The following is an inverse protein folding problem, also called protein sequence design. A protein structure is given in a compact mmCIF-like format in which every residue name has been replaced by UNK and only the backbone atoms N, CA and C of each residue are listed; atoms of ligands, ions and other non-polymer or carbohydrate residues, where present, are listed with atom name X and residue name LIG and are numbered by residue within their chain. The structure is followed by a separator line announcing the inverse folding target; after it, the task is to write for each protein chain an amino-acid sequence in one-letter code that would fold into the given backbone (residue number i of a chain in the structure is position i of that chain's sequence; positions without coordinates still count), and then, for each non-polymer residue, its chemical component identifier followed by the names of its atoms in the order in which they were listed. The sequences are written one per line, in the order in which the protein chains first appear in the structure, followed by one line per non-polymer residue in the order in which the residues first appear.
data_IF_637679866470
#
_entry.id   IF_637679866470
#
_cell.length_a   1.000
_cell.length_b   1.000
_cell.length_c   1.000
_cell.angle_alpha   90.00
_cell.angle_beta   90.00
_cell.angle_gamma   90.00
#
_symmetry.space_group_name_H-M   'P 1'
#
loop_
_entity.id
_entity.type
_entity.pdbx_description
1 polymer ?
#
# COMPACT_ATOMS: atom_id res chain seq x y z
N UNK A 1 6.50 8.38 5.79
CA UNK A 1 5.37 9.42 5.23
C UNK A 1 4.76 10.09 6.49
N UNK A 2 4.91 11.32 7.12
CA UNK A 2 4.40 12.09 7.59
C UNK A 2 2.62 12.22 7.64
N UNK A 3 1.78 11.56 7.80
CA UNK A 3 0.41 11.94 7.96
C UNK A 3 -0.44 12.57 9.09
N UNK A 4 -0.99 13.74 8.84
CA UNK A 4 -1.76 14.46 10.00
C UNK A 4 -3.47 14.33 10.47
N UNK A 5 -3.27 13.10 10.82
CA UNK A 5 -4.46 12.24 10.83
C UNK A 5 -3.79 11.40 12.14
N UNK A 6 -5.14 11.27 12.98
CA UNK A 6 -4.97 10.03 13.53
C UNK A 6 -4.68 8.62 13.88
N UNK A 7 -4.23 7.78 14.00
CA UNK A 7 -3.38 6.33 14.18
C UNK A 7 -4.82 5.68 13.33
N UNK A 8 -5.88 5.80 14.23
CA UNK A 8 -6.88 4.93 13.94
C UNK A 8 -7.15 5.26 12.43
N UNK A 9 -7.66 6.57 11.82
CA UNK A 9 -7.71 6.89 10.68
C UNK A 9 -6.96 6.46 9.77
N UNK A 10 -5.28 6.70 9.57
CA UNK A 10 -4.54 5.92 8.74
C UNK A 10 -4.50 4.71 8.58
N UNK A 11 -4.78 3.82 10.25
CA UNK A 11 -4.78 2.54 9.94
C UNK A 11 -5.92 2.13 9.12
N UNK A 12 -6.85 1.89 9.45
CA UNK A 12 -8.48 1.95 8.92
C UNK A 12 -8.56 2.43 7.60
N UNK A 13 -7.78 3.65 6.77
CA UNK A 13 -7.81 3.99 5.25
C UNK A 13 -7.01 2.34 4.32
N UNK A 14 -6.02 2.08 5.40
CA UNK A 14 -5.55 0.45 4.36
C UNK A 14 -5.82 -0.35 4.66
N UNK A 15 -6.83 -0.99 5.24
CA UNK A 15 -7.81 -1.90 5.18
C UNK A 15 -9.19 -1.87 4.69
N UNK A 16 -9.81 -0.35 4.78
CA UNK A 16 -10.83 -0.87 3.98
C UNK A 16 -10.94 -0.43 3.21
N UNK A 17 -11.06 -1.02 1.46
CA UNK A 17 -11.12 -0.96 0.42
C UNK A 17 -11.91 0.01 -0.04
N UNK A 18 -13.26 0.79 0.29
CA UNK A 18 -13.61 2.20 -0.21
C UNK A 18 -12.86 2.73 0.40
N UNK A 19 -11.89 3.08 1.00
CA UNK A 19 -10.66 4.13 1.41
C UNK A 19 -9.31 3.82 0.03
N UNK A 20 -9.31 2.95 0.99
CA UNK A 20 -7.57 2.95 -0.28
C UNK A 20 -7.82 2.96 -1.39
N UNK A 21 -9.17 2.63 -2.38
CA UNK A 21 -9.16 2.41 -3.61
C UNK A 21 -9.43 4.26 -4.00
N UNK A 22 -9.11 4.98 -2.99
CA UNK A 22 -9.14 6.02 -3.55
C UNK A 22 -7.72 6.82 -4.02
N UNK A 23 -6.89 6.11 -3.47
CA UNK A 23 -5.45 6.45 -3.78
C UNK A 23 -4.50 5.35 -4.17
N UNK A 24 -4.72 4.52 -3.99
CA UNK A 24 -3.73 2.87 -4.37
C UNK A 24 -4.51 2.22 -5.86
N UNK A 25 -5.82 1.12 -5.36
CA UNK A 25 -6.26 0.23 -6.29
C UNK A 25 -7.38 0.58 -6.74
N UNK A 26 -8.02 0.21 -7.77
CA UNK A 26 -9.23 0.16 -8.49
C UNK A 26 -10.24 -0.72 -7.36
N UNK A 27 -10.16 -1.72 -7.51
CA UNK A 27 -10.96 -2.06 -5.88
C UNK A 27 -10.46 -3.43 -5.27
N UNK A 28 -11.22 -3.60 -4.61
CA UNK A 28 -11.02 -5.09 -3.90
C UNK A 28 -12.08 -6.10 -3.30
N UNK A 29 -11.65 -7.58 -3.54
CA UNK A 29 -12.79 -8.65 -2.73
C UNK A 29 -12.87 -8.02 -1.48
N UNK A 30 -12.13 -7.46 -0.87
CA UNK A 30 -12.65 -7.30 0.47
C UNK A 30 -11.53 -6.55 1.87
N UNK A 31 -11.64 -6.48 2.82
CA UNK A 31 -10.64 -5.95 3.99
C UNK A 31 -10.06 -6.70 3.95
N UNK A 32 -9.01 -6.09 4.25
CA UNK A 32 -7.40 -7.15 5.07
C UNK A 32 -7.94 -7.64 6.14
N UNK A 33 -7.73 -9.01 6.42
CA UNK A 33 -8.13 -9.52 7.55
C UNK A 33 -6.65 -10.87 7.64
N UNK A 34 -6.44 -10.64 9.09
CA UNK A 34 -5.27 -11.48 9.09
C UNK A 34 -5.63 -12.66 8.88
N UNK A 35 -4.40 -13.61 8.15
CA UNK A 35 -4.53 -15.18 7.91
C UNK A 35 -5.51 -15.52 6.58
N UNK A 36 -5.96 -14.62 5.94
CA UNK A 36 -6.55 -14.18 4.79
C UNK A 36 -6.05 -13.65 3.80
N UNK A 37 -6.39 -13.78 2.30
CA UNK A 37 -5.90 -13.86 0.92
C UNK A 37 -7.13 -12.47 0.30
N UNK A 38 -6.69 -11.61 -0.08
CA UNK A 38 -7.66 -10.91 -0.84
C UNK A 38 -6.82 -10.42 -2.45
N UNK A 39 -7.77 -10.43 -3.53
CA UNK A 39 -7.27 -9.66 -4.73
C UNK A 39 -7.72 -8.02 -5.00
N UNK A 40 -6.61 -7.74 -4.81
CA UNK A 40 -6.70 -6.27 -5.87
C UNK A 40 -6.50 -6.22 -7.08
N UNK A 41 -7.20 -5.08 -7.59
CA UNK A 41 -7.49 -5.27 -9.03
C UNK A 41 -7.48 -3.72 -9.49
N UNK A 42 -6.50 -3.28 -10.78
CA UNK A 42 -5.69 -2.28 -11.15
C UNK A 42 -6.94 -2.68 -12.93
N UNK A 43 -7.97 -2.44 -12.60
CA UNK A 43 -9.09 -2.81 -13.96
C UNK A 43 -8.45 -2.46 -15.64
N UNK A 44 -7.98 -0.69 -15.38
CA UNK A 44 -7.52 -0.10 -16.44
C UNK A 44 -6.42 -0.78 -16.90
N UNK A 45 -5.87 -1.70 -16.28
CA UNK A 45 -4.41 -2.19 -16.94
C UNK A 45 -4.64 -3.73 -16.57
N UNK A 46 -5.76 -4.03 -16.49
CA UNK A 46 -5.52 -5.77 -16.69
C UNK A 46 -5.09 -6.28 -15.80
N UNK A 47 -4.81 -5.54 -14.37
CA UNK A 47 -3.34 -6.58 -13.45
C UNK A 47 -4.43 -6.77 -12.58
N UNK A 48 -4.02 -7.96 -11.75
CA UNK A 48 -4.81 -8.71 -10.44
C UNK A 48 -3.77 -8.90 -9.68
N UNK A 49 -3.54 -8.84 -8.32
CA UNK A 49 -2.24 -9.54 -7.42
C UNK A 49 -3.30 -9.93 -6.62
N UNK A 50 -3.08 -11.22 -5.97
CA UNK A 50 -3.36 -11.85 -4.51
C UNK A 50 -2.71 -11.42 -3.76
N UNK A 51 -3.10 -10.67 -2.17
CA UNK A 51 -2.45 -10.50 -0.91
C UNK A 51 -2.45 -11.23 0.08
N UNK A 52 -1.66 -12.18 0.47
CA UNK A 52 -1.96 -12.65 2.17
C UNK A 52 -1.62 -11.81 3.07
N UNK A 53 -2.38 -11.71 4.27
CA UNK A 53 -2.45 -11.22 5.20
C UNK A 53 -1.35 -11.68 6.22
N UNK A 54 -0.52 -11.80 6.63
CA UNK A 54 0.41 -12.31 7.63
C UNK A 54 0.15 -12.20 9.15
N UNK A 55 0.20 -10.77 9.17
CA UNK A 55 -0.31 -10.01 10.36
C UNK A 55 -0.69 -8.78 10.54
N UNK A 56 -2.06 -8.69 11.54
CA UNK A 56 -2.74 -7.07 11.28
C UNK A 56 -3.06 -6.93 12.95
N UNK A 57 -2.16 -6.09 13.54
CA UNK A 57 -1.89 -5.22 14.49
C UNK A 57 -2.56 -4.46 14.70
N UNK A 58 -3.74 -4.68 15.13
CA UNK A 58 -4.09 -2.79 15.14
C UNK A 58 -4.13 -1.60 15.36
N UNK A 59 -4.31 -0.13 14.51
CA UNK A 59 -2.95 1.03 14.73
C UNK A 59 -1.85 0.58 14.61
N UNK A 60 -0.77 -0.50 14.36
CA UNK A 60 0.36 -0.41 14.36
C UNK A 60 1.13 -1.34 13.47
N UNK A 61 0.50 -2.67 12.74
CA UNK A 61 1.25 -3.26 11.53
C UNK A 61 0.07 -3.48 11.12
N UNK A 62 0.38 -3.62 9.98
CA UNK A 62 -0.09 -4.60 8.59
C UNK A 62 1.09 -5.40 8.08
N UNK A 63 1.16 -6.40 7.88
CA UNK A 63 1.69 -7.02 7.12
C UNK A 63 1.46 -7.76 6.44
N UNK A 64 1.83 -8.04 4.91
CA UNK A 64 1.76 -8.91 3.78
C UNK A 64 2.45 -9.36 3.16
N UNK A 65 2.09 -10.45 2.16
CA UNK A 65 2.78 -10.94 1.32
C UNK A 65 2.12 -10.90 0.17
N UNK A 66 3.13 -10.19 -1.10
CA UNK A 66 2.34 -10.10 -2.54
C UNK A 66 3.50 -9.79 -3.57
N UNK A 67 3.32 -9.62 -4.66
CA UNK A 67 3.81 -9.09 -5.97
C UNK A 67 4.25 -10.52 -6.20
N UNK A 68 5.62 -10.52 -7.86
CA UNK A 68 6.21 -11.08 -8.14
C UNK A 68 7.01 -10.48 -8.71
N UNK A 69 8.70 -11.23 -8.12
CA UNK A 69 8.64 -12.32 -7.20
C UNK A 69 7.67 -11.68 -5.67
N UNK A 70 6.80 -13.46 -5.06
CA UNK A 70 6.81 -12.50 -4.02
C UNK A 70 7.75 -12.34 -2.63
N UNK A 71 7.33 -11.13 -2.08
CA UNK A 71 8.47 -10.32 -1.18
C UNK A 71 7.62 -9.97 0.24
N UNK A 72 7.69 -9.61 1.33
CA UNK A 72 7.18 -9.27 2.68
C UNK A 72 7.21 -7.68 2.89
N UNK A 73 6.04 -7.15 2.72
CA UNK A 73 5.46 -6.06 3.23
C UNK A 73 4.86 -5.42 4.88
N UNK A 74 5.94 -4.77 5.16
CA UNK A 74 5.30 -3.97 6.62
C UNK A 74 4.89 -2.45 6.70
N UNK A 75 3.59 -2.15 6.74
CA UNK A 75 3.20 -1.48 6.90
C UNK A 75 3.16 -0.70 8.22
N UNK A 76 3.84 0.29 8.86
CA UNK A 76 4.45 0.20 10.22
C UNK A 76 3.49 1.73 10.53
N UNK A 77 2.71 1.69 11.25
CA UNK A 77 1.96 2.91 12.28
C UNK A 77 2.54 3.18 13.49
N UNK A 78 3.23 4.70 13.04
CA UNK A 78 3.82 5.15 14.53
C UNK A 78 2.90 6.21 14.74
N UNK A 79 2.52 6.58 16.09
CA UNK A 79 1.06 7.24 16.25
C UNK A 79 2.63 8.49 17.22
N UNK A 80 2.35 9.48 16.51
CA UNK A 80 3.38 10.48 16.90
C UNK A 80 2.94 11.48 18.01
N UNK A 81 1.65 11.99 17.60
CA UNK A 81 0.65 12.49 18.17
C UNK A 81 -1.26 12.49 18.08
N UNK A 82 -2.06 12.80 19.13
CA UNK A 82 -3.54 12.35 18.79
C UNK A 82 -3.79 12.75 17.22
N UNK A 83 -3.31 13.40 16.25
CA UNK A 83 -3.28 13.81 14.88
C UNK A 83 -2.22 14.10 14.02
N UNK A 84 -1.75 13.04 14.25
CA UNK A 84 -0.36 13.00 13.49
C UNK A 84 0.66 11.30 13.57
N UNK A 85 0.21 10.73 12.70
CA UNK A 85 1.04 9.28 12.40
C UNK A 85 1.70 9.35 11.36
N UNK A 86 3.23 8.48 11.81
CA UNK A 86 3.86 8.35 10.91
C UNK A 86 4.03 6.98 10.28
N UNK A 87 4.12 7.27 8.99
CA UNK A 87 3.40 5.47 8.12
C UNK A 87 4.89 4.83 7.53
N UNK A 88 5.71 4.20 7.91
CA UNK A 88 6.99 3.33 7.31
C UNK A 88 6.52 2.20 6.42
N UNK A 89 6.91 1.90 5.83
CA UNK A 89 6.88 0.85 4.72
C UNK A 89 8.39 0.49 4.85
N UNK A 90 8.24 -1.11 4.63
CA UNK A 90 9.75 -1.97 4.62
C UNK A 90 9.38 -3.30 3.78
N UNK A 91 10.21 -3.34 2.80
CA UNK A 91 10.11 -4.46 1.79
C UNK A 91 11.34 -5.47 1.82
N UNK A 92 11.24 -6.48 2.06
CA UNK A 92 11.98 -7.80 2.63
C UNK A 92 11.59 -9.09 2.35
N UNK A 93 12.50 -9.75 2.24
CA UNK A 93 12.50 -11.11 2.22
C UNK A 93 12.52 -11.28 0.40
N UNK A 94 12.81 -10.76 -0.09
CA UNK A 94 13.22 -10.42 -1.78
C UNK A 94 13.85 -11.66 -2.20
N UNK A 95 13.30 -12.60 -3.05
CA UNK A 95 14.08 -13.80 -3.60
C UNK A 95 14.52 -13.44 -4.38
N UNK A 96 15.23 -11.86 -4.69
CA UNK A 96 16.45 -11.71 -6.18
C UNK A 96 17.56 -11.58 -5.40
N UNK A 97 18.70 -11.07 -6.16
CA UNK A 97 19.75 -11.16 -6.20
C UNK A 97 20.55 -9.76 -7.53
N UNK A 98 21.80 -9.68 -7.13
CA UNK A 98 22.45 -8.70 -8.17
C UNK A 98 21.80 -8.04 -9.10
N UNK A 99 21.68 -7.64 -9.97
CA UNK A 99 20.96 -6.23 -11.01
C UNK A 99 19.62 -6.75 -10.82
N UNK A 100 18.98 -7.89 -10.69
CA UNK A 100 17.43 -8.14 -10.91
C UNK A 100 16.89 -7.29 -9.61
N UNK A 101 17.51 -7.82 -8.06
CA UNK A 101 17.36 -7.19 -6.42
C UNK A 101 17.23 -5.82 -6.41
N UNK A 102 18.26 -4.88 -7.53
CA UNK A 102 18.34 -3.44 -7.77
C UNK A 102 17.47 -2.87 -8.32
N UNK A 103 17.21 -3.32 -9.43
CA UNK A 103 15.68 -3.07 -10.29
C UNK A 103 14.62 -3.21 -9.73
N UNK A 104 14.23 -4.30 -8.75
CA UNK A 104 13.01 -4.25 -7.91
C UNK A 104 12.96 -3.44 -6.78
N UNK A 105 14.32 -3.23 -6.31
CA UNK A 105 13.89 -2.02 -5.08
C UNK A 105 13.66 -1.19 -5.61
N UNK A 106 14.31 -0.76 -6.19
CA UNK A 106 14.33 0.95 -7.05
C UNK A 106 12.77 0.77 -7.74
N UNK A 107 12.33 -0.07 -8.65
CA UNK A 107 10.49 -0.05 -9.09
C UNK A 107 9.92 0.06 -7.87
N UNK A 108 10.04 -0.57 -6.71
CA UNK A 108 9.35 -0.54 -5.11
C UNK A 108 9.24 0.10 -4.49
N UNK A 109 10.47 0.94 -4.08
CA UNK A 109 10.80 1.93 -4.05
C UNK A 109 9.50 3.38 -4.22
N UNK A 110 10.23 3.17 -5.56
CA UNK A 110 9.21 4.42 -6.67
C UNK A 110 7.24 4.35 -6.18
N UNK A 111 7.34 3.04 -6.35
CA UNK A 111 5.68 2.13 -6.35
C UNK A 111 5.29 2.68 -4.99
N UNK A 112 5.91 2.71 -3.80
CA UNK A 112 5.78 2.78 -2.63
C UNK A 112 5.34 4.34 -2.35
N UNK A 113 6.07 4.96 -2.82
CA UNK A 113 6.48 6.16 -2.62
C UNK A 113 5.61 7.03 -3.58
N UNK A 114 4.62 6.96 -4.81
CA UNK A 114 3.89 7.00 -5.27
C UNK A 114 2.92 6.62 -4.48
N UNK A 115 2.14 5.98 -3.56
CA UNK A 115 1.13 5.09 -2.99
C UNK A 115 1.13 5.89 -1.94
N UNK A 116 2.36 6.29 -1.13
CA UNK A 116 1.64 7.14 0.24
C UNK A 116 1.84 8.64 -0.07
N UNK A 117 2.11 9.28 -1.38
CA UNK A 117 1.79 10.43 -1.37
C UNK A 117 0.17 10.59 -1.63
N UNK A 118 -0.35 9.93 -2.42
CA UNK A 118 -1.56 9.41 -2.63
C UNK A 118 -2.50 9.62 -1.50
N UNK A 119 -1.89 8.40 -0.77
CA UNK A 119 -2.42 8.18 1.10
C UNK A 119 -2.68 9.47 1.61
N UNK A 120 -1.35 10.16 1.02
CA UNK A 120 -1.34 11.62 2.03
C UNK A 120 -2.09 13.08 1.88
N UNK A 121 -2.73 12.60 0.33
CA UNK A 121 -3.27 14.09 0.02
C UNK A 121 -4.99 13.96 0.06
N UNK A 122 -5.34 12.53 -0.22
CA UNK A 122 -6.14 11.89 0.13
C UNK A 122 -6.87 12.13 1.77
N UNK A 123 -5.93 11.54 2.54
CA UNK A 123 -6.14 11.32 4.52
C UNK A 123 -6.36 13.04 4.41
N UNK A 124 -5.54 13.83 4.31
CA UNK A 124 -5.29 15.42 4.68
C UNK A 124 -6.18 16.12 4.10
N UNK A 125 -6.74 16.11 2.54
CA UNK A 125 -7.48 16.78 2.20
C UNK A 125 -8.79 16.68 1.67
N UNK A 126 -8.71 15.08 0.96
CA UNK A 126 -9.49 14.72 0.41
C UNK A 126 -9.50 14.60 -0.90
N UNK A 127 -7.94 14.98 -1.38
CA UNK A 127 -7.48 14.92 -2.58
C UNK A 127 -7.59 13.68 -3.23
N UNK A 128 -8.42 13.01 -4.62
CA UNK A 128 -8.00 12.15 -5.24
C UNK A 128 -6.49 12.52 -6.45
N UNK A 129 -5.44 12.37 -6.31
CA UNK A 129 -4.64 12.91 -7.44
C UNK A 129 -4.65 12.01 -7.85
N UNK A 130 -5.38 10.58 -8.65
CA UNK A 130 -4.77 9.61 -9.57
C UNK A 130 -4.06 9.15 -9.76
N UNK A 131 -2.92 9.05 -9.00
CA UNK A 131 -1.35 8.64 -8.83
C UNK A 131 -0.92 7.46 -9.58
N UNK A 132 -1.73 6.67 -9.08
CA UNK A 132 -1.65 4.84 -9.35
C UNK A 132 -1.59 4.51 -10.74
N UNK A 133 -2.99 5.31 -11.09
CA UNK A 133 -4.22 5.32 -11.91
C UNK A 133 -3.22 5.58 -13.14
N UNK A 134 -1.98 7.24 -13.00
CA UNK A 134 -2.26 8.07 -14.24
C UNK A 134 -0.31 7.35 -14.40
N UNK A 135 -0.21 6.92 -13.70
CA UNK A 135 1.59 6.41 -13.54
C UNK A 135 1.94 5.47 -14.93
N UNK A 136 0.79 4.83 -15.52
CA UNK A 136 1.45 4.20 -16.70
C UNK A 136 0.99 4.32 -17.76
N UNK A 137 1.52 4.91 -19.29
CA UNK A 137 0.54 5.06 -20.32
C UNK A 137 -0.61 3.47 -20.52
N UNK A 138 -1.55 4.16 -20.80
CA UNK A 138 -2.86 2.93 -21.32
C UNK A 138 -2.34 2.23 -22.75
N UNK A 139 -1.27 2.03 -22.84
CA UNK A 139 -0.77 1.41 -24.38
C UNK A 139 -0.01 0.09 -24.00
N UNK A 140 -0.17 -0.87 -24.50
CA UNK A 140 1.10 -1.47 -25.22
C UNK A 140 1.89 -0.96 -26.56
#
# INVERSE_FOLDING_TARGET
MLIRKPVAEVFNAFIDPEITRKFWFTSSTGHLMENKNVDWYWEKYEVTTSVFVEQLINNQLIQIMWGEPKSTVDFIFEKISENETFLKIRNYAIPLEGSELIAFVIKQSNDFTTLLDGAKAYLEYGAQLNLVNDRLPPFD
#
